data_IF_534584116532
#
_entry.id   IF_534584116532
#
_cell.length_a   1.000
_cell.length_b   1.000
_cell.length_c   1.000
_cell.angle_alpha   90.00
_cell.angle_beta   90.00
_cell.angle_gamma   90.00
#
_symmetry.space_group_name_H-M   'P 1'
#
loop_
_entity.id
_entity.type
_entity.pdbx_description
1 polymer ?
#
# COMPACT_ATOMS: atom_id res chain seq x y z
N UNK A 1 -17.94 -11.68 32.24
CA UNK A 1 -17.44 -12.01 30.86
C UNK A 1 -15.94 -12.62 31.16
N UNK A 2 -15.74 -13.82 29.98
CA UNK A 2 -14.44 -14.61 30.44
C UNK A 2 -13.41 -13.07 29.72
N UNK A 3 -12.38 -12.94 30.60
CA UNK A 3 -11.07 -12.06 30.06
C UNK A 3 -10.89 -11.63 28.71
N UNK A 4 -10.53 -13.37 28.14
CA UNK A 4 -10.48 -13.36 26.83
C UNK A 4 -11.78 -13.03 26.18
N UNK A 5 -12.76 -12.94 26.17
CA UNK A 5 -13.84 -12.21 25.43
C UNK A 5 -13.40 -10.66 25.18
N UNK A 6 -13.34 -10.37 26.39
CA UNK A 6 -13.17 -8.48 26.42
C UNK A 6 -11.77 -8.38 25.64
N UNK A 7 -10.59 -8.86 25.35
CA UNK A 7 -9.31 -8.59 24.80
C UNK A 7 -9.48 -9.00 23.67
N UNK A 8 -10.36 -9.89 23.04
CA UNK A 8 -10.90 -10.06 21.19
C UNK A 8 -11.65 -8.81 20.90
N UNK A 9 -12.69 -8.24 21.71
CA UNK A 9 -13.33 -7.29 21.44
C UNK A 9 -12.52 -5.87 21.51
N UNK A 10 -11.68 -6.05 21.99
CA UNK A 10 -10.26 -4.56 22.43
C UNK A 10 -9.75 -4.82 21.26
N UNK A 11 -9.04 -5.90 20.66
CA UNK A 11 -8.04 -5.94 19.56
C UNK A 11 -8.92 -5.56 18.44
N UNK A 12 -10.11 -6.06 17.90
CA UNK A 12 -11.35 -5.96 17.05
C UNK A 12 -11.24 -4.12 16.76
N UNK A 13 -11.92 -3.95 17.70
CA UNK A 13 -12.25 -2.25 18.04
C UNK A 13 -10.69 -1.73 17.25
N UNK A 14 -9.46 -1.67 17.75
CA UNK A 14 -8.38 -1.57 17.63
C UNK A 14 -7.72 -1.56 16.05
N UNK A 15 -8.39 -2.66 15.73
CA UNK A 15 -7.86 -3.10 14.34
C UNK A 15 -8.77 -2.14 12.95
N UNK A 16 -10.41 -1.33 13.76
CA UNK A 16 -11.53 -0.54 13.50
C UNK A 16 -10.68 0.80 13.17
N UNK A 17 -10.29 0.87 14.16
CA UNK A 17 -9.76 2.71 14.23
C UNK A 17 -8.37 2.47 13.76
N UNK A 18 -7.33 1.69 13.73
CA UNK A 18 -6.55 0.92 12.79
C UNK A 18 -6.32 1.02 11.92
N UNK A 19 -7.55 0.48 11.00
CA UNK A 19 -7.21 0.70 9.61
C UNK A 19 -7.96 2.04 8.46
N UNK A 20 -8.54 2.72 9.76
CA UNK A 20 -8.84 3.83 9.34
C UNK A 20 -7.91 4.96 9.47
N UNK A 21 -7.19 4.51 10.29
CA UNK A 21 -6.21 5.86 10.52
C UNK A 21 -5.13 5.77 9.72
N UNK A 22 -4.53 4.48 10.09
CA UNK A 22 -3.51 4.04 9.02
C UNK A 22 -3.38 4.70 7.61
N UNK A 23 -4.25 4.23 6.68
CA UNK A 23 -4.40 4.98 5.08
C UNK A 23 -3.96 6.26 5.28
N UNK A 24 -5.12 6.99 6.11
CA UNK A 24 -4.65 8.51 6.42
C UNK A 24 -3.09 9.08 6.73
N UNK A 25 -2.58 8.21 7.94
CA UNK A 25 -1.22 8.04 8.24
C UNK A 25 -0.02 8.31 6.74
N UNK A 26 -0.11 6.81 6.39
CA UNK A 26 0.38 6.41 4.96
C UNK A 26 0.33 7.50 4.34
N UNK A 27 -0.71 7.91 3.50
CA UNK A 27 -0.70 8.53 2.25
C UNK A 27 -0.52 9.96 3.18
N UNK A 28 -0.45 10.14 4.31
CA UNK A 28 0.09 11.74 4.85
C UNK A 28 1.51 11.98 4.72
N UNK A 29 2.13 10.64 5.08
CA UNK A 29 3.67 10.84 5.91
C UNK A 29 4.69 9.72 5.31
N UNK A 30 4.27 8.47 5.11
CA UNK A 30 4.85 7.16 4.39
C UNK A 30 5.01 7.28 3.17
N UNK A 31 4.10 7.76 2.25
CA UNK A 31 3.95 7.70 1.01
C UNK A 31 4.88 8.72 0.54
N UNK A 32 4.79 10.18 1.31
CA UNK A 32 5.47 11.58 0.40
C UNK A 32 7.18 11.30 0.81
N UNK A 33 7.40 10.29 2.03
CA UNK A 33 8.59 10.50 2.35
C UNK A 33 9.47 9.05 1.19
N UNK A 34 8.35 7.92 0.71
CA UNK A 34 8.75 7.13 -0.14
C UNK A 34 9.53 7.59 -1.78
N UNK A 35 8.46 8.10 -1.83
CA UNK A 35 8.20 9.07 -3.07
C UNK A 35 9.80 9.93 -3.16
N UNK A 36 9.82 10.93 -2.18
CA UNK A 36 11.00 11.60 -2.05
C UNK A 36 12.53 10.83 -2.28
N UNK A 37 12.46 9.90 -1.03
CA UNK A 37 13.90 8.50 -1.43
C UNK A 37 14.10 8.05 -2.31
N UNK A 38 12.81 7.65 -3.09
CA UNK A 38 13.11 7.18 -4.37
C UNK A 38 13.17 7.81 -5.25
N UNK A 39 13.12 9.37 -5.44
CA UNK A 39 13.03 10.24 -6.28
C UNK A 39 14.33 11.38 -6.08
N UNK A 40 14.99 11.22 -5.32
CA UNK A 40 16.39 11.52 -4.75
C UNK A 40 17.42 10.35 -5.36
N UNK A 41 16.68 9.09 -5.18
CA UNK A 41 17.59 7.72 -5.59
C UNK A 41 17.89 7.73 -7.26
N UNK A 42 17.09 8.02 -7.67
CA UNK A 42 16.69 7.96 -9.31
C UNK A 42 17.11 9.09 -9.85
N UNK A 43 16.98 10.45 -9.26
CA UNK A 43 17.12 12.15 -9.42
C UNK A 43 16.19 12.30 -10.63
N UNK A 44 14.93 12.11 -10.37
CA UNK A 44 13.33 12.50 -10.79
C UNK A 44 12.26 12.94 -9.78
N UNK A 45 11.51 13.56 -10.20
CA UNK A 45 10.22 13.71 -9.17
C UNK A 45 9.20 12.48 -9.48
N UNK A 46 9.35 12.10 -8.05
CA UNK A 46 7.93 11.31 -8.26
C UNK A 46 6.69 11.84 -7.52
N UNK A 47 5.49 11.63 -8.27
CA UNK A 47 4.65 11.88 -8.06
C UNK A 47 3.47 10.64 -8.34
N UNK A 48 2.48 11.37 -7.60
CA UNK A 48 0.60 10.34 -8.27
C UNK A 48 0.42 10.95 -9.54
N UNK A 49 0.34 10.23 -10.50
CA UNK A 49 -0.19 10.43 -11.73
C UNK A 49 -1.49 9.02 -11.80
N UNK A 50 -2.35 9.88 -12.86
CA UNK A 50 -3.57 9.00 -13.28
C UNK A 50 -2.77 8.27 -14.77
N UNK A 51 -2.24 7.13 -14.45
CA UNK A 51 -2.38 6.15 -15.96
C UNK A 51 -3.22 5.55 -16.40
N UNK A 52 -3.23 5.95 -18.21
CA UNK A 52 -4.54 5.42 -18.67
C UNK A 52 -4.24 3.48 -18.76
N UNK A 53 -4.58 2.81 -18.76
CA UNK A 53 -5.39 1.76 -19.08
C UNK A 53 -5.26 1.37 -20.43
N UNK A 54 -4.84 0.29 -21.10
CA UNK A 54 -5.63 -0.64 -22.44
C UNK A 54 -5.94 -1.79 -22.56
N UNK A 55 -7.44 -1.86 -21.54
CA UNK A 55 -8.11 -2.82 -21.77
C UNK A 55 -8.44 -3.49 -23.31
N UNK A 56 -8.10 -2.57 -24.65
CA UNK A 56 -8.42 -2.86 -25.66
C UNK A 56 -7.28 -2.56 -26.68
N UNK A 57 -6.08 -2.39 -25.86
CA UNK A 57 -4.89 -2.27 -27.41
C UNK A 57 -4.27 -3.31 -27.78
N UNK A 58 -3.66 -3.01 -28.60
CA UNK A 58 -3.10 -4.32 -29.34
C UNK A 58 -1.79 -5.17 -28.89
N UNK A 59 -1.38 -5.98 -29.41
CA UNK A 59 -0.44 -7.34 -28.62
C UNK A 59 0.50 -6.35 -28.11
N UNK A 60 1.17 -5.31 -28.86
CA UNK A 60 2.07 -4.55 -28.41
C UNK A 60 2.17 -3.42 -27.27
N UNK A 61 1.06 -3.59 -26.37
CA UNK A 61 0.88 -2.83 -25.42
C UNK A 61 1.32 -3.57 -23.69
N UNK A 62 2.31 -2.49 -23.09
CA UNK A 62 3.00 -2.90 -22.04
C UNK A 62 2.48 -1.41 -20.95
N UNK A 63 1.66 -1.08 -20.89
CA UNK A 63 1.18 -0.36 -20.19
C UNK A 63 0.19 -1.17 -18.87
N UNK A 64 -0.82 -0.82 -17.81
CA UNK A 64 -1.51 -1.09 -17.08
C UNK A 64 -3.10 -1.63 -17.84
N UNK A 65 -3.49 -2.55 -17.48
CA UNK A 65 -4.76 -3.39 -18.38
C UNK A 65 -6.03 -1.76 -17.94
N UNK A 66 -6.23 -1.49 -16.87
CA UNK A 66 -7.25 -0.57 -16.23
C UNK A 66 -6.38 0.47 -16.17
N UNK A 67 -7.27 2.05 -16.49
CA UNK A 67 -6.96 3.37 -15.43
C UNK A 67 -6.93 3.19 -14.09
N UNK A 68 -5.66 3.95 -13.56
CA UNK A 68 -5.11 3.51 -12.32
C UNK A 68 -4.70 4.86 -12.28
N UNK A 69 -4.71 5.18 -10.67
CA UNK A 69 -3.74 6.09 -10.06
C UNK A 69 -2.41 5.23 -9.72
N UNK A 70 -1.28 5.83 -9.78
CA UNK A 70 0.18 5.04 -9.67
C UNK A 70 1.31 6.27 -9.60
N UNK A 71 2.25 5.89 -9.02
CA UNK A 71 3.54 6.44 -9.08
C UNK A 71 4.21 6.66 -10.53
N UNK A 72 4.22 7.78 -10.85
CA UNK A 72 4.99 8.52 -12.29
C UNK A 72 6.25 9.48 -11.53
N UNK A 73 6.95 9.33 -13.03
CA UNK A 73 7.89 10.55 -13.10
C UNK A 73 6.92 11.84 -13.40
N UNK A 74 7.45 12.77 -12.96
CA UNK A 74 6.85 14.25 -12.77
C UNK A 74 7.91 15.47 -13.35
N UNK A 75 7.22 16.37 -14.08
CA UNK A 75 8.56 17.31 -14.51
C UNK A 75 9.33 16.92 -15.71
N UNK A 76 9.96 18.03 -16.36
CA UNK A 76 10.68 17.87 -17.54
C UNK A 76 11.79 17.17 -17.33
N UNK A 77 11.91 16.27 -16.59
CA UNK A 77 13.58 15.33 -16.43
C UNK A 77 13.57 14.50 -17.36
N UNK A 78 14.69 13.74 -17.61
CA UNK A 78 14.83 13.00 -18.66
C UNK A 78 13.96 11.21 -18.52
N UNK A 79 13.28 11.39 -18.53
CA UNK A 79 12.49 9.98 -18.72
C UNK A 79 12.78 9.19 -19.74
N UNK A 80 13.51 8.36 -18.87
CA UNK A 80 13.53 6.49 -19.26
C UNK A 80 12.55 5.98 -19.10
N UNK A 81 12.12 5.25 -19.95
CA UNK A 81 11.37 4.02 -19.79
C UNK A 81 11.66 2.74 -18.80
N UNK A 82 13.09 2.31 -18.55
CA UNK A 82 13.53 2.03 -17.39
C UNK A 82 13.08 2.59 -16.15
N UNK A 83 13.28 3.90 -16.48
CA UNK A 83 13.07 4.65 -14.69
C UNK A 83 11.59 4.64 -14.28
N UNK A 84 10.92 5.18 -15.33
CA UNK A 84 9.74 4.67 -15.11
C UNK A 84 8.58 3.48 -15.13
N UNK A 85 9.64 2.56 -15.70
CA UNK A 85 9.22 1.14 -15.21
C UNK A 85 9.40 0.33 -13.64
N UNK A 86 10.58 1.29 -13.46
CA UNK A 86 11.54 0.99 -11.81
C UNK A 86 10.04 1.59 -10.91
N UNK A 87 9.16 2.85 -10.95
CA UNK A 87 8.97 3.55 -10.37
C UNK A 87 7.48 2.93 -10.46
N UNK A 88 6.88 2.09 -11.04
CA UNK A 88 5.53 1.16 -11.30
C UNK A 88 5.48 0.42 -10.70
N UNK A 89 6.63 -0.52 -10.94
CA UNK A 89 6.81 -1.55 -10.65
C UNK A 89 7.14 -1.49 -8.62
N UNK A 90 7.71 -0.69 -8.06
CA UNK A 90 8.02 -0.11 -7.08
C UNK A 90 6.62 0.17 -6.24
N UNK A 91 5.32 1.39 -6.91
CA UNK A 91 4.31 1.05 -6.75
C UNK A 91 3.43 0.07 -6.36
N UNK A 92 3.58 -1.10 -7.60
CA UNK A 92 2.97 -2.07 -7.50
C UNK A 92 3.53 -2.89 -6.43
N UNK A 93 4.30 -2.65 -5.70
CA UNK A 93 4.78 -3.69 -4.36
C UNK A 93 5.03 -3.26 -3.31
N UNK A 94 4.76 -1.61 -2.81
CA UNK A 94 5.39 -1.11 -1.93
C UNK A 94 3.90 -0.47 -1.08
N UNK A 95 2.68 0.44 -2.26
CA UNK A 95 1.38 0.56 -1.81
C UNK A 95 0.89 0.06 -1.42
N UNK A 96 0.51 -0.84 -2.37
CA UNK A 96 -0.92 -1.51 -1.62
C UNK A 96 -0.11 -2.80 -0.38
N UNK A 97 0.97 -3.73 -0.32
CA UNK A 97 1.18 -3.98 0.79
C UNK A 97 1.76 -2.95 2.03
N UNK A 98 2.09 -2.20 1.92
CA UNK A 98 2.30 -1.17 2.90
C UNK A 98 1.09 -0.65 3.53
N UNK A 99 0.06 0.17 2.79
CA UNK A 99 -0.86 1.20 3.07
C UNK A 99 -2.31 -0.27 3.17
N UNK A 100 -2.05 -1.35 2.79
CA UNK A 100 -2.99 -2.35 2.53
C UNK A 100 -2.85 -3.67 3.62
N UNK A 101 -1.94 -4.58 3.19
CA UNK A 101 -1.85 -5.73 3.15
C UNK A 101 -0.73 -5.40 5.53
N UNK A 102 -0.36 -5.04 5.32
CA UNK A 102 0.78 -4.52 6.37
C UNK A 102 -0.33 -4.48 7.85
N UNK A 103 -1.54 -3.46 7.78
CA UNK A 103 -2.07 -3.46 9.07
C UNK A 103 -3.24 -4.90 9.36
N UNK A 104 -2.97 -5.44 8.37
CA UNK A 104 -3.79 -6.40 8.14
C UNK A 104 -3.39 -7.66 8.98
N UNK A 105 -1.92 -7.87 8.69
CA UNK A 105 -1.06 -8.47 8.96
C UNK A 105 -0.81 -8.66 10.68
N UNK A 106 -0.42 -7.74 10.93
CA UNK A 106 0.03 -6.62 12.37
C UNK A 106 -1.45 -6.92 12.99
N UNK A 107 -2.61 -6.91 12.47
CA UNK A 107 -4.15 -7.76 13.60
C UNK A 107 -4.01 -9.09 13.63
N UNK A 108 -3.62 -9.95 11.95
CA UNK A 108 -3.74 -11.03 12.07
C UNK A 108 -2.55 -11.66 13.50
N UNK A 109 -1.43 -10.89 13.65
CA UNK A 109 -0.49 -11.76 14.40
C UNK A 109 -1.04 -11.19 15.83
N UNK A 110 -1.29 -9.96 16.39
CA UNK A 110 -1.55 -9.49 17.53
C UNK A 110 -2.94 -10.48 18.02
N UNK A 111 -3.61 -10.80 17.03
CA UNK A 111 -5.25 -11.59 16.85
C UNK A 111 -4.71 -13.06 17.49
N UNK A 112 -3.83 -13.54 16.69
CA UNK A 112 -3.44 -15.15 16.75
C UNK A 112 -2.53 -14.91 18.68
N UNK A 113 -1.83 -13.76 18.38
CA UNK A 113 -0.89 -14.13 19.86
C UNK A 113 -1.60 -13.87 21.01
N UNK A 114 -2.79 -13.31 21.11
CA UNK A 114 -3.51 -13.35 21.96
C UNK A 114 -4.42 -15.09 22.56
N UNK A 115 -4.15 -15.70 21.49
CA UNK A 115 -4.58 -16.76 21.81
C UNK A 115 -5.98 -17.42 21.67
N UNK A 116 -6.32 -18.69 21.03
CA UNK A 116 -8.21 -19.11 21.01
C UNK A 116 -8.46 -18.91 22.29
N UNK A 117 -9.59 -18.46 22.46
CA UNK A 117 -10.33 -19.42 23.94
C UNK A 117 -10.74 -20.45 23.60
N UNK A 118 -10.10 -21.43 24.23
CA UNK A 118 -10.76 -22.64 24.28
C UNK A 118 -12.40 -22.99 24.93
N UNK A 119 -12.95 -22.61 23.79
CA UNK A 119 -14.31 -22.65 24.06
C UNK A 119 -14.82 -24.00 24.13
N UNK A 120 -13.91 -25.28 23.88
CA UNK A 120 -14.37 -26.41 23.70
C UNK A 120 -13.03 -27.27 24.63
N UNK A 121 -13.50 -27.19 25.63
CA UNK A 121 -13.29 -28.34 26.52
C UNK A 121 -14.59 -28.13 28.00
#
# INVERSE_FOLDING_TARGET
>A
MSPALGLHVLAGIGYLVGSMLWPRFYYRRVDPALREWLGNKLGVRVVWAHRKGGLHRGPLWFGPTYDTWAWSIGGEEEITSAKDGLVYTLWLLLVPVLAGLLPVAVFLIAFLGLGFPSFWV
#
